data_IF_849294259045
#
_entry.id   IF_849294259045
#
_cell.length_a   1.000
_cell.length_b   1.000
_cell.length_c   1.000
_cell.angle_alpha   90.00
_cell.angle_beta   90.00
_cell.angle_gamma   90.00
#
_symmetry.space_group_name_H-M   'P 1'
#
loop_
_entity.id
_entity.type
_entity.pdbx_description
1 polymer ?
#
# COMPACT_ATOMS: atom_id res chain seq x y z
N UNK A 1 1.77 -23.57 -13.73
CA UNK A 1 3.22 -22.89 -14.92
C UNK A 1 4.45 -23.28 -13.50
N UNK A 2 5.22 -24.28 -14.04
CA UNK A 2 6.59 -24.61 -13.30
C UNK A 2 7.12 -23.41 -12.83
N UNK A 3 7.97 -22.93 -12.01
CA UNK A 3 9.14 -21.98 -12.13
C UNK A 3 10.34 -22.70 -12.61
N UNK A 4 11.00 -21.74 -13.11
CA UNK A 4 12.64 -22.06 -13.63
C UNK A 4 13.50 -22.29 -12.39
N UNK A 5 14.46 -22.53 -12.67
CA UNK A 5 15.39 -22.83 -11.30
C UNK A 5 15.94 -21.53 -10.57
N UNK A 6 16.30 -20.34 -11.63
CA UNK A 6 16.48 -18.73 -10.68
C UNK A 6 15.00 -18.49 -10.02
N UNK A 7 13.86 -18.56 -10.78
CA UNK A 7 12.63 -18.49 -10.14
C UNK A 7 12.22 -18.76 -8.67
N UNK A 8 12.84 -19.88 -8.68
CA UNK A 8 12.18 -21.05 -7.14
C UNK A 8 13.68 -20.22 -6.63
N UNK A 9 15.07 -20.08 -6.83
CA UNK A 9 15.81 -19.53 -6.13
C UNK A 9 15.32 -18.75 -5.31
N UNK A 10 15.04 -17.33 -6.02
CA UNK A 10 13.97 -16.54 -5.46
C UNK A 10 13.27 -16.72 -4.71
N UNK A 11 11.82 -17.45 -4.80
CA UNK A 11 11.22 -17.91 -4.08
C UNK A 11 11.54 -18.70 -3.16
N UNK A 12 12.52 -19.13 -2.75
CA UNK A 12 13.00 -19.95 -1.50
C UNK A 12 13.62 -19.24 -0.66
N UNK A 13 14.59 -17.84 -1.56
CA UNK A 13 15.30 -16.94 -0.59
C UNK A 13 14.59 -16.08 0.76
N UNK A 14 15.31 -16.08 1.74
CA UNK A 14 14.68 -16.15 3.18
C UNK A 14 15.64 -14.26 3.49
N UNK A 15 14.87 -13.43 3.60
CA UNK A 15 15.56 -12.06 4.12
C UNK A 15 15.23 -10.52 3.09
N UNK A 16 16.23 -9.68 3.00
CA UNK A 16 15.99 -9.07 2.23
C UNK A 16 16.67 -9.22 1.02
N UNK A 17 15.70 -9.01 -0.26
CA UNK A 17 16.24 -9.53 -1.50
C UNK A 17 15.68 -8.28 -2.43
N UNK A 18 16.79 -8.33 -3.80
CA UNK A 18 16.06 -6.99 -4.40
C UNK A 18 16.02 -7.91 -5.50
N UNK A 19 15.14 -7.92 -6.66
CA UNK A 19 14.92 -8.46 -7.92
C UNK A 19 14.45 -7.81 -8.77
N UNK A 20 15.82 -7.92 -10.00
CA UNK A 20 15.81 -6.60 -11.03
C UNK A 20 15.43 -7.91 -12.14
N UNK A 21 14.41 -7.20 -13.43
CA UNK A 21 13.81 -8.19 -14.01
C UNK A 21 12.87 -7.31 -14.84
N UNK A 22 13.51 -7.96 -16.46
CA UNK A 22 13.17 -7.36 -17.38
C UNK A 22 11.45 -7.16 -17.70
N UNK A 23 10.65 -6.67 -18.63
CA UNK A 23 8.95 -7.02 -18.44
C UNK A 23 9.44 -8.13 -18.88
N UNK A 24 7.81 -9.19 -18.70
CA UNK A 24 7.66 -10.50 -19.08
C UNK A 24 8.24 -11.24 -18.16
N UNK A 25 9.20 -11.51 -17.85
CA UNK A 25 10.29 -12.44 -17.16
C UNK A 25 9.80 -12.88 -15.78
N UNK A 26 8.09 -12.81 -15.79
CA UNK A 26 7.62 -13.57 -14.71
C UNK A 26 7.70 -13.00 -13.18
N UNK A 27 7.75 -11.76 -13.36
CA UNK A 27 7.71 -10.86 -11.65
C UNK A 27 6.80 -11.25 -10.89
N UNK A 28 5.75 -11.00 -11.43
CA UNK A 28 4.08 -11.02 -10.52
C UNK A 28 4.07 -12.62 -10.36
N UNK A 29 4.52 -13.97 -10.92
CA UNK A 29 4.25 -14.99 -10.95
C UNK A 29 5.73 -15.70 -9.67
N UNK A 30 7.07 -14.94 -10.20
CA UNK A 30 7.80 -15.33 -8.70
C UNK A 30 7.57 -14.61 -7.65
N UNK A 31 6.84 -13.08 -7.35
CA UNK A 31 6.40 -12.79 -6.27
C UNK A 31 5.33 -13.25 -5.17
N UNK A 32 4.22 -13.77 -6.35
CA UNK A 32 2.74 -14.55 -5.81
C UNK A 32 3.21 -15.81 -5.33
N UNK A 33 3.71 -17.02 -5.90
CA UNK A 33 4.36 -18.13 -5.26
C UNK A 33 5.17 -17.44 -4.01
N UNK A 34 6.45 -16.83 -3.52
CA UNK A 34 6.97 -16.38 -2.68
C UNK A 34 6.21 -15.93 -1.59
N UNK A 35 5.04 -15.36 -1.50
CA UNK A 35 3.80 -14.72 -0.91
C UNK A 35 2.94 -16.39 -0.55
N UNK A 36 2.78 -16.89 -1.23
CA UNK A 36 1.84 -17.75 -0.66
C UNK A 36 2.48 -18.94 -0.36
N UNK A 37 3.87 -19.32 -0.66
CA UNK A 37 4.77 -20.00 0.53
C UNK A 37 4.82 -19.43 1.68
N UNK A 38 5.08 -18.14 2.07
CA UNK A 38 4.98 -17.39 3.39
C UNK A 38 3.69 -17.71 4.12
N UNK A 39 2.49 -17.69 3.36
CA UNK A 39 1.12 -17.82 4.30
C UNK A 39 0.91 -19.14 4.27
N UNK A 40 1.41 -20.24 3.34
CA UNK A 40 0.78 -21.91 3.99
C UNK A 40 1.97 -22.13 4.66
N UNK A 41 3.14 -21.48 5.09
CA UNK A 41 4.28 -21.97 6.32
C UNK A 41 3.83 -21.65 7.58
N UNK A 42 3.95 -22.19 8.47
CA UNK A 42 3.59 -22.21 10.03
C UNK A 42 4.41 -20.93 10.37
N UNK A 43 5.54 -20.12 9.53
CA UNK A 43 6.43 -19.28 10.12
C UNK A 43 5.51 -18.21 10.65
N UNK A 44 4.40 -17.62 9.79
CA UNK A 44 3.46 -16.83 10.48
C UNK A 44 2.00 -17.30 11.54
N UNK A 45 2.33 -16.66 12.36
CA UNK A 45 1.22 -16.87 13.54
C UNK A 45 -0.24 -16.17 13.27
N UNK A 46 -1.24 -16.63 13.16
CA UNK A 46 -2.67 -16.37 13.32
C UNK A 46 -2.61 -14.63 12.56
N UNK A 47 -2.26 -14.00 13.81
CA UNK A 47 -2.47 -12.61 13.78
C UNK A 47 -1.49 -11.81 12.68
N UNK A 48 -0.76 -12.63 12.32
CA UNK A 48 0.69 -12.17 11.68
C UNK A 48 -0.11 -11.79 9.57
N UNK A 49 0.25 -11.41 8.61
CA UNK A 49 0.40 -11.44 7.26
C UNK A 49 1.69 -10.94 6.87
N UNK A 50 1.36 -10.38 5.17
CA UNK A 50 1.91 -10.32 4.45
C UNK A 50 1.45 -8.42 4.29
N UNK A 51 2.44 -7.72 3.76
CA UNK A 51 2.15 -6.69 3.45
C UNK A 51 2.70 -6.64 2.35
N UNK A 52 2.09 -6.24 1.11
CA UNK A 52 2.38 -6.37 -0.60
C UNK A 52 1.62 -5.40 -0.72
N UNK A 53 2.66 -4.37 -1.27
CA UNK A 53 2.29 -2.84 -1.66
C UNK A 53 2.62 -3.25 -3.51
N UNK A 54 1.89 -2.19 -4.14
CA UNK A 54 1.79 -2.31 -5.74
C UNK A 54 2.06 -0.67 -6.22
N UNK A 55 2.31 0.15 -7.43
CA UNK A 55 2.41 1.51 -7.62
C UNK A 55 1.03 1.27 -8.20
N UNK A 56 0.21 0.32 -8.31
CA UNK A 56 -1.74 0.40 -8.75
C UNK A 56 -2.36 -0.39 -8.27
N UNK A 57 -3.67 0.29 -8.06
CA UNK A 57 -4.57 -0.75 -7.57
C UNK A 57 -4.77 -1.95 -8.52
N UNK A 58 -4.85 -1.52 -9.32
CA UNK A 58 -4.77 -3.12 -10.56
C UNK A 58 -3.90 -3.88 -10.45
N UNK A 59 -2.52 -3.76 -9.97
CA UNK A 59 -1.03 -4.83 -10.15
C UNK A 59 -1.45 -5.05 -8.58
N UNK A 60 -1.82 -4.31 -7.56
CA UNK A 60 -2.04 -4.97 -6.33
C UNK A 60 -3.43 -6.31 -6.33
N UNK A 61 -4.64 -5.97 -7.19
CA UNK A 61 -5.36 -6.63 -7.48
C UNK A 61 -5.24 -7.86 -7.78
N UNK A 62 -4.28 -7.51 -8.76
CA UNK A 62 -3.76 -8.95 -9.75
C UNK A 62 -2.78 -9.91 -8.95
N UNK A 63 -2.26 -9.61 -8.22
CA UNK A 63 -1.25 -9.95 -7.11
C UNK A 63 -2.26 -10.59 -5.81
N UNK A 64 -2.79 -10.15 -5.56
CA UNK A 64 -3.45 -10.55 -4.92
C UNK A 64 -4.24 -11.84 -5.25
N UNK A 65 -5.66 -11.63 -6.22
CA UNK A 65 -5.78 -12.90 -7.07
C UNK A 65 -5.57 -14.02 -7.46
N UNK A 66 -4.15 -13.88 -7.86
CA UNK A 66 -2.94 -14.85 -8.43
C UNK A 66 -1.87 -15.55 -6.80
N UNK A 67 -1.82 -14.34 -5.52
CA UNK A 67 -1.62 -15.23 -4.55
C UNK A 67 -2.43 -16.24 -4.06
N UNK A 68 -3.93 -15.73 -3.83
CA UNK A 68 -4.61 -16.60 -2.83
C UNK A 68 -5.57 -17.60 -3.90
N UNK A 69 -4.88 -17.45 -5.36
CA UNK A 69 -5.29 -18.92 -5.92
C UNK A 69 -5.35 -20.15 -5.22
N UNK A 70 -6.05 -21.40 -5.41
CA UNK A 70 -6.16 -22.82 -5.11
C UNK A 70 -6.39 -22.51 -3.24
N UNK A 71 -7.51 -21.16 -3.26
CA UNK A 71 -7.57 -21.50 -1.21
C UNK A 71 -6.57 -21.20 -0.44
N UNK A 72 -5.52 -20.80 -0.87
CA UNK A 72 -4.50 -20.10 0.27
C UNK A 72 -5.06 -19.20 0.83
N UNK A 73 -4.94 -19.56 2.06
CA UNK A 73 -6.01 -17.73 3.29
C UNK A 73 -5.01 -16.77 3.33
N UNK A 74 -5.71 -15.56 3.35
CA UNK A 74 -5.38 -14.44 2.94
C UNK A 74 -4.10 -14.03 4.57
N UNK A 75 -4.90 -14.73 5.91
CA UNK A 75 -4.58 -14.17 6.95
C UNK A 75 -5.03 -12.90 6.97
N UNK A 76 -4.26 -12.22 7.97
CA UNK A 76 -4.07 -10.66 8.19
C UNK A 76 -3.14 -10.05 7.37
N UNK A 77 -3.55 -10.18 5.60
CA UNK A 77 -2.38 -9.61 4.90
C UNK A 77 -3.10 -8.73 4.20
N UNK A 78 -2.34 -7.79 3.84
CA UNK A 78 -2.30 -6.32 2.95
C UNK A 78 -2.00 -6.68 1.72
N UNK A 79 -2.65 -6.10 0.86
CA UNK A 79 -2.22 -6.08 -0.75
C UNK A 79 -3.34 -4.54 -1.07
N UNK A 80 -2.07 -3.29 -1.60
CA UNK A 80 -2.73 -2.72 -1.60
C UNK A 80 -1.72 -1.74 -2.66
N UNK A 81 -1.92 -0.22 -2.35
CA UNK A 81 -1.25 0.79 -2.98
C UNK A 81 -0.58 1.31 -1.71
N UNK A 82 0.87 2.19 -1.67
CA UNK A 82 1.11 2.52 -0.75
C UNK A 82 0.38 3.57 0.01
N UNK A 83 -0.82 4.59 -0.53
CA UNK A 83 -1.36 5.54 -0.07
C UNK A 83 -2.82 4.77 0.47
N UNK A 84 -2.56 3.69 -0.02
CA UNK A 84 -3.99 3.36 0.60
C UNK A 84 -3.96 2.35 2.08
N UNK A 85 -2.32 1.51 2.00
CA UNK A 85 -1.91 1.42 3.57
C UNK A 85 -1.19 2.45 4.29
N UNK A 86 -0.64 3.64 3.96
CA UNK A 86 -1.15 4.33 5.30
C UNK A 86 -2.30 5.11 5.17
N UNK A 87 -3.11 5.57 4.67
CA UNK A 87 -5.01 5.61 4.78
C UNK A 87 -5.29 4.45 6.27
N UNK A 88 -4.91 3.57 5.73
CA UNK A 88 -5.96 2.13 6.15
C UNK A 88 -5.25 1.51 7.53
N UNK A 89 -3.82 1.79 7.63
CA UNK A 89 -3.45 0.75 8.37
C UNK A 89 -2.45 1.66 9.81
N UNK A 90 -2.59 3.01 8.91
CA UNK A 90 -1.80 3.94 9.85
C UNK A 90 -2.53 5.66 9.94
N UNK A 91 -3.30 6.02 9.42
CA UNK A 91 -3.93 7.24 9.58
C UNK A 91 -5.21 7.32 10.41
N UNK A 92 -5.98 5.93 9.46
CA UNK A 92 -7.49 5.58 10.17
C UNK A 92 -7.47 5.61 11.99
N UNK A 93 -6.74 4.44 12.12
CA UNK A 93 -6.15 4.15 13.40
C UNK A 93 -6.06 4.44 14.31
N UNK A 94 -4.48 5.62 13.91
CA UNK A 94 -3.66 6.26 14.81
C UNK A 94 -3.53 7.53 14.88
N UNK A 95 -3.96 8.10 13.65
CA UNK A 95 -3.71 9.48 13.32
C UNK A 95 -4.54 10.85 14.36
N UNK A 96 -5.33 10.09 15.17
CA UNK A 96 -6.48 11.00 16.21
C UNK A 96 -5.32 11.03 17.45
N UNK A 97 -4.30 10.42 17.34
CA UNK A 97 -3.40 10.19 18.86
C UNK A 97 -2.16 11.06 18.19
N UNK A 98 -1.59 11.32 17.33
CA UNK A 98 -0.78 12.25 16.56
C UNK A 98 -1.10 13.20 16.13
N UNK A 99 -1.93 13.56 15.39
CA UNK A 99 -2.59 14.85 14.74
C UNK A 99 -3.61 15.49 15.56
N UNK A 100 -4.38 15.02 16.52
CA UNK A 100 -5.37 15.37 17.49
C UNK A 100 -6.88 15.81 16.47
N UNK A 101 -6.53 15.33 15.10
CA UNK A 101 -8.15 15.39 14.61
C UNK A 101 -9.23 14.33 15.79
N UNK A 102 -10.55 15.22 15.22
CA UNK A 102 -11.43 14.13 16.04
C UNK A 102 -11.75 12.72 15.76
N UNK A 103 -12.12 11.55 16.47
CA UNK A 103 -12.25 10.15 16.28
C UNK A 103 -13.56 10.22 14.85
N UNK A 104 -13.90 11.19 14.63
CA UNK A 104 -15.39 11.02 13.71
C UNK A 104 -14.43 11.15 12.53
N UNK A 105 -15.36 10.05 11.81
CA UNK A 105 -15.13 9.79 10.27
C UNK A 105 -14.37 10.62 9.21
N UNK A 106 -12.76 10.28 9.26
CA UNK A 106 -11.75 10.79 8.46
C UNK A 106 -12.29 10.39 7.06
N UNK A 107 -12.82 11.15 6.17
CA UNK A 107 -13.40 11.25 4.79
C UNK A 107 -11.87 11.28 3.87
N UNK A 108 -11.63 10.46 3.37
CA UNK A 108 -10.21 10.53 1.82
C UNK A 108 -10.76 12.07 1.09
N UNK A 109 -10.41 12.80 0.99
CA UNK A 109 -10.84 13.80 -0.29
C UNK A 109 -10.08 13.44 -1.52
N UNK A 110 -10.33 13.31 -2.44
CA UNK A 110 -9.94 13.06 -3.66
C UNK A 110 -9.74 14.63 -4.64
N UNK A 111 -8.86 14.59 -5.39
CA UNK A 111 -8.70 15.36 -6.30
C UNK A 111 -9.78 15.94 -6.97
N UNK A 112 -10.92 14.93 -7.36
CA UNK A 112 -11.89 14.93 -8.30
C UNK A 112 -12.76 15.42 -6.91
N UNK A 113 -13.01 15.31 -5.82
CA UNK A 113 -13.73 16.13 -4.60
C UNK A 113 -13.29 17.65 -3.96
N UNK A 114 -12.43 17.83 -4.54
CA UNK A 114 -11.50 18.87 -4.83
C UNK A 114 -12.09 20.23 -5.85
N UNK A 115 -12.15 19.64 -6.36
CA UNK A 115 -12.84 20.24 -8.02
C UNK A 115 -14.20 20.20 -7.97
N UNK A 116 -15.14 19.46 -7.15
CA UNK A 116 -16.39 19.45 -6.99
C UNK A 116 -17.35 20.51 -5.66
N UNK A 117 -16.59 20.24 -4.98
CA UNK A 117 -16.65 21.45 -3.90
C UNK A 117 -15.60 22.17 -3.51
N UNK A 118 -15.52 23.70 -3.72
CA UNK A 118 -15.16 24.84 -4.02
C UNK A 118 -14.75 25.04 -2.35
N UNK A 119 -15.21 24.80 -1.67
CA UNK A 119 -14.51 24.62 -0.29
C UNK A 119 -13.87 23.64 0.59
N UNK A 120 -12.61 23.49 0.08
CA UNK A 120 -11.50 23.33 1.26
C UNK A 120 -11.53 24.04 2.28
N UNK A 121 -11.55 23.89 3.54
CA UNK A 121 -11.48 24.46 4.99
C UNK A 121 -10.29 24.95 4.97
N UNK A 122 -9.93 26.09 4.30
CA UNK A 122 -7.99 26.17 4.48
C UNK A 122 -8.37 26.67 6.19
N UNK A 123 -9.22 27.43 6.76
CA UNK A 123 -8.91 27.18 8.27
C UNK A 123 -8.55 26.43 8.62
N UNK A 124 -8.98 24.74 8.60
CA UNK A 124 -8.56 23.52 9.22
C UNK A 124 -7.07 23.39 8.82
N UNK A 125 -6.78 23.60 7.40
CA UNK A 125 -5.36 22.94 7.20
C UNK A 125 -4.34 23.87 7.20
N UNK A 126 -4.71 25.48 8.06
CA UNK A 126 -3.64 26.36 8.54
C UNK A 126 -3.89 25.82 9.72
N UNK A 127 -4.56 25.38 10.40
CA UNK A 127 -4.69 24.73 11.55
C UNK A 127 -3.55 23.92 11.95
N UNK A 128 -3.50 22.66 11.23
CA UNK A 128 -2.69 21.55 11.19
C UNK A 128 -1.28 21.56 10.28
N UNK A 129 -1.15 22.43 9.53
CA UNK A 129 0.17 22.95 8.92
C UNK A 129 0.03 24.75 9.01
N UNK A 130 0.36 25.43 10.34
CA UNK A 130 0.65 26.59 10.35
C UNK A 130 1.63 27.40 8.95
N UNK A 131 2.20 26.83 8.05
CA UNK A 131 3.56 26.84 7.34
C UNK A 131 3.04 26.61 6.32
N UNK A 132 1.44 26.51 6.27
CA UNK A 132 1.26 25.86 4.47
C UNK A 132 1.54 27.15 3.72
N UNK A 133 1.01 28.38 4.32
CA UNK A 133 1.45 29.71 3.16
C UNK A 133 2.71 29.84 2.90
N UNK A 134 3.84 29.69 3.58
CA UNK A 134 5.41 29.85 2.93
C UNK A 134 5.20 28.36 1.86
N UNK A 135 4.66 27.71 2.03
CA UNK A 135 5.17 26.05 0.79
C UNK A 135 4.71 26.65 -0.18
N UNK A 136 3.57 27.26 0.33
CA UNK A 136 2.46 27.85 -1.63
C UNK A 136 3.58 29.20 -1.92
N UNK A 137 3.69 29.84 -0.71
CA UNK A 137 4.93 30.67 -1.97
C UNK A 137 5.96 30.61 -2.24
N UNK A 138 6.71 29.45 -1.68
CA UNK A 138 7.87 28.82 -1.96
C UNK A 138 7.54 28.47 -3.62
N UNK A 139 6.65 28.11 -4.31
CA UNK A 139 5.85 27.80 -5.93
C UNK A 139 6.44 26.07 -5.92
N UNK A 140 5.94 25.36 -4.66
CA UNK A 140 5.57 24.22 -4.82
C UNK A 140 3.80 23.36 -4.78
N UNK A 141 3.46 24.72 -4.98
CA UNK A 141 1.73 24.42 -5.28
C UNK A 141 2.03 24.66 -6.61
N UNK A 142 2.53 25.01 -7.75
CA UNK A 142 1.74 24.55 -9.03
C UNK A 142 2.78 23.82 -9.70
N UNK A 143 3.02 22.50 -9.19
CA UNK A 143 3.68 21.38 -9.86
C UNK A 143 2.25 20.01 -9.26
N UNK A 144 1.46 20.30 -9.25
CA UNK A 144 0.36 19.24 -9.10
C UNK A 144 -0.64 19.48 -10.08
#
# INVERSE_FOLDING_TARGET
MEPTPIQRNIIQEEGNTVVLAMPGSGKTFVLSEKIRRILESDVLKDYQGVIAISYTRKASGHLKRKTLQNGTWEKNSFFGTIDSFCLTQIILPFGHYVIGYPKEEVVPITENDLEKDKMVDFEWINKIHPDYEEINEAGLGESL
#
